data_IF_036249824124
#
_entry.id   IF_036249824124
#
_cell.length_a   1.000
_cell.length_b   1.000
_cell.length_c   1.000
_cell.angle_alpha   90.00
_cell.angle_beta   90.00
_cell.angle_gamma   90.00
#
_symmetry.space_group_name_H-M   'P 1'
#
loop_
_entity.id
_entity.type
_entity.pdbx_description
1 polymer ?
#
# COMPACT_ATOMS: atom_id res chain seq x y z
N UNK A 1 0.24 -9.29 4.97
CA UNK A 1 1.34 -9.56 3.87
C UNK A 1 2.02 -10.05 4.99
N UNK A 2 3.38 -10.34 4.70
CA UNK A 2 4.76 -11.10 5.39
C UNK A 2 5.71 -10.13 5.48
N UNK A 3 6.04 -9.91 6.83
CA UNK A 3 7.21 -8.63 7.09
C UNK A 3 8.62 -9.82 6.96
N UNK A 4 9.42 -10.00 7.00
CA UNK A 4 11.39 -9.97 7.15
C UNK A 4 10.92 -9.73 8.54
N UNK A 5 12.18 -10.38 9.48
CA UNK A 5 12.81 -9.20 10.89
C UNK A 5 12.86 -8.25 11.14
N UNK A 6 13.37 -7.72 10.07
CA UNK A 6 13.84 -6.47 10.28
C UNK A 6 12.74 -5.59 9.93
N UNK A 7 11.64 -5.66 9.82
CA UNK A 7 10.70 -5.09 9.90
C UNK A 7 10.78 -4.07 8.24
N UNK A 8 11.63 -3.94 7.08
CA UNK A 8 12.36 -3.80 6.17
C UNK A 8 11.48 -3.68 4.75
N UNK A 9 10.93 -5.14 4.38
CA UNK A 9 10.93 -5.55 3.14
C UNK A 9 9.46 -6.34 4.03
N UNK A 10 8.27 -6.09 2.84
CA UNK A 10 7.03 -6.12 3.35
C UNK A 10 6.79 -7.49 1.85
N UNK A 11 6.17 -8.41 1.79
CA UNK A 11 5.57 -9.03 1.10
C UNK A 11 4.23 -9.50 0.82
N UNK A 12 3.59 -9.27 -0.03
CA UNK A 12 1.89 -9.08 -0.13
C UNK A 12 1.37 -9.83 -1.62
N UNK A 13 0.31 -10.84 -1.13
CA UNK A 13 -0.29 -11.19 -2.51
C UNK A 13 -1.29 -10.58 -2.87
N UNK A 14 -2.28 -9.84 -2.64
CA UNK A 14 -3.01 -8.18 -2.79
C UNK A 14 -1.82 -7.55 -3.38
N UNK A 15 -2.73 -6.63 -4.93
CA UNK A 15 -1.95 -5.59 -5.80
C UNK A 15 -2.29 -4.26 -4.90
N UNK A 16 -1.74 -3.51 -3.98
CA UNK A 16 -2.12 -2.45 -3.28
C UNK A 16 -1.70 -1.50 -4.27
N UNK A 17 -1.32 -1.56 -5.56
CA UNK A 17 -0.48 -0.69 -6.47
C UNK A 17 -1.51 -0.36 -7.19
N UNK A 18 -2.65 -1.57 -7.20
CA UNK A 18 -4.19 -1.22 -8.19
C UNK A 18 -5.16 -0.74 -7.57
N UNK A 19 -4.78 0.01 -5.73
CA UNK A 19 -5.99 0.54 -5.47
C UNK A 19 -5.18 1.86 -4.62
N UNK A 20 -4.11 2.26 -5.29
CA UNK A 20 -3.59 3.59 -5.38
C UNK A 20 -4.94 4.88 -5.04
N UNK A 21 -5.65 4.62 -6.90
CA UNK A 21 -6.64 5.62 -6.72
C UNK A 21 -8.12 5.25 -6.42
N UNK A 22 -8.68 5.94 -6.41
CA UNK A 22 -10.17 5.13 -6.30
C UNK A 22 -11.13 5.07 -7.59
N UNK A 23 -10.71 5.33 -8.55
CA UNK A 23 -10.94 4.85 -9.92
C UNK A 23 -10.63 3.42 -10.21
N UNK A 24 -9.85 2.72 -9.66
CA UNK A 24 -8.75 1.49 -9.91
C UNK A 24 -10.11 0.29 -8.93
N UNK A 25 -10.61 1.00 -8.19
CA UNK A 25 -11.27 0.06 -7.44
C UNK A 25 -12.71 -0.36 -8.37
N UNK A 26 -13.46 -1.92 -8.40
CA UNK A 26 -14.10 -2.42 -8.89
C UNK A 26 -15.57 -1.63 -8.74
N UNK A 27 -15.18 -1.94 -7.10
CA UNK A 27 -16.61 -1.73 -6.64
C UNK A 27 -16.05 0.00 -6.03
N UNK A 28 -16.86 0.97 -6.87
CA UNK A 28 -17.01 2.48 -6.38
C UNK A 28 -17.52 3.23 -5.65
N UNK A 29 -18.20 2.63 -4.86
CA UNK A 29 -19.17 3.20 -3.91
C UNK A 29 -19.05 2.75 -3.01
N UNK A 30 -18.59 1.62 -2.49
CA UNK A 30 -18.07 0.96 -1.22
C UNK A 30 -16.49 0.76 -0.73
N UNK A 31 -15.88 1.06 -1.76
CA UNK A 31 -14.52 1.06 -1.54
C UNK A 31 -13.74 2.04 -0.66
N UNK A 32 -13.07 1.86 0.59
CA UNK A 32 -12.63 3.16 1.52
C UNK A 32 -11.28 3.54 0.40
N UNK A 33 -11.31 4.83 -0.24
CA UNK A 33 -10.42 5.71 -0.82
C UNK A 33 -9.19 5.47 -0.64
N UNK A 34 -8.52 5.40 -1.64
CA UNK A 34 -6.89 4.82 -1.45
C UNK A 34 -6.44 3.70 -0.83
N UNK A 35 -6.97 2.84 -0.25
CA UNK A 35 -6.99 1.50 0.67
C UNK A 35 -5.08 0.94 0.10
N UNK A 36 -4.91 1.26 -1.27
CA UNK A 36 -3.09 0.58 -1.47
C UNK A 36 -2.34 1.85 -0.90
N UNK A 37 -2.22 2.99 -1.40
CA UNK A 37 -1.31 4.56 -0.80
C UNK A 37 -0.73 4.20 0.27
N UNK A 38 -1.04 4.23 1.64
CA UNK A 38 -0.47 4.16 2.40
C UNK A 38 0.25 3.71 2.95
N UNK A 39 0.93 2.39 2.27
CA UNK A 39 2.25 1.53 1.88
C UNK A 39 3.39 2.33 1.25
N UNK A 40 3.21 3.11 -0.25
CA UNK A 40 4.03 3.82 -0.77
C UNK A 40 4.09 4.96 -0.18
N UNK A 41 3.60 5.81 0.38
CA UNK A 41 3.81 7.10 1.57
C UNK A 41 4.87 6.04 2.55
N UNK A 42 4.24 5.56 3.48
CA UNK A 42 5.16 4.74 4.43
C UNK A 42 6.59 4.90 4.05
N UNK A 43 6.53 3.79 2.46
CA UNK A 43 8.24 3.49 2.39
C UNK A 43 8.82 4.77 1.83
N UNK A 44 8.46 5.36 1.10
CA UNK A 44 9.26 7.24 1.02
C UNK A 44 8.91 7.59 2.27
N UNK A 45 8.33 7.56 3.37
CA UNK A 45 9.05 8.13 4.71
C UNK A 45 9.99 7.72 5.45
N UNK A 46 10.01 6.49 4.97
CA UNK A 46 10.89 5.61 5.65
C UNK A 46 12.58 5.95 5.37
N UNK A 47 12.36 5.83 3.88
CA UNK A 47 13.79 6.12 2.98
C UNK A 47 14.18 7.30 3.31
N UNK A 48 13.37 8.23 3.46
CA UNK A 48 13.56 9.72 3.59
C UNK A 48 14.43 10.12 5.83
N UNK A 49 14.35 9.08 6.05
CA UNK A 49 15.02 8.92 7.63
C UNK A 49 16.13 8.71 7.77
N UNK A 50 17.10 8.25 6.11
CA UNK A 50 18.01 7.48 6.02
C UNK A 50 19.29 8.85 6.05
#
# INVERSE_FOLDING_TARGET
>A
GLCNPEGNVLGLMPHPENHVFPFQSPDRRSCETYSGLPLFINGVKFAGQI
#
